data_IF_520419394892
#
_entry.id   IF_520419394892
#
_cell.length_a   1.000
_cell.length_b   1.000
_cell.length_c   1.000
_cell.angle_alpha   90.00
_cell.angle_beta   90.00
_cell.angle_gamma   90.00
#
_symmetry.space_group_name_H-M   'P 1'
#
loop_
_entity.id
_entity.type
_entity.pdbx_description
1 polymer ?
#
# COMPACT_ATOMS: atom_id res chain seq x y z
N UNK A 1 12.12 -13.24 -4.10
CA UNK A 1 12.17 -12.03 -4.89
C UNK A 1 11.52 -12.72 -6.40
N UNK A 2 10.39 -10.95 -6.53
CA UNK A 2 10.12 -11.07 -7.84
C UNK A 2 11.19 -10.51 -8.50
N UNK A 3 11.23 -11.15 -9.61
CA UNK A 3 12.14 -10.73 -10.78
C UNK A 3 11.24 -10.26 -12.10
N UNK A 4 11.21 -9.44 -12.53
CA UNK A 4 10.47 -8.75 -13.93
C UNK A 4 10.46 -7.27 -13.97
N UNK A 5 9.74 -6.69 -14.73
CA UNK A 5 9.47 -5.54 -14.98
C UNK A 5 8.94 -4.78 -14.29
N UNK A 6 8.75 -3.77 -13.73
CA UNK A 6 7.64 -2.80 -12.86
C UNK A 6 6.61 -1.79 -13.76
N UNK A 7 6.01 -2.30 -13.82
CA UNK A 7 4.64 -1.24 -14.42
C UNK A 7 3.96 -0.73 -13.65
N UNK A 8 3.89 0.43 -13.65
CA UNK A 8 3.19 1.56 -12.61
C UNK A 8 1.78 2.32 -13.73
N UNK A 9 0.97 2.63 -13.15
CA UNK A 9 -0.78 2.73 -13.25
C UNK A 9 -0.13 4.26 -12.88
N UNK A 10 -0.73 5.63 -13.74
CA UNK A 10 -0.64 7.04 -13.32
C UNK A 10 -2.03 6.80 -12.36
N UNK A 11 -2.16 7.33 -11.25
CA UNK A 11 -3.47 7.95 -11.14
C UNK A 11 -3.86 9.28 -11.08
N UNK A 12 -2.94 10.07 -11.69
CA UNK A 12 -2.79 11.66 -11.25
C UNK A 12 -1.76 11.89 -10.22
N UNK A 13 -1.84 13.60 -9.75
CA UNK A 13 -0.47 13.87 -8.90
C UNK A 13 -1.64 14.52 -7.92
N UNK A 14 -1.00 14.67 -6.63
CA UNK A 14 -1.63 15.49 -5.07
C UNK A 14 -1.52 17.00 -5.39
N UNK A 15 -1.78 17.27 -4.46
CA UNK A 15 -1.82 18.87 -4.33
C UNK A 15 -0.59 19.54 -4.07
N UNK A 16 0.38 18.56 -4.05
CA UNK A 16 1.89 18.87 -4.04
C UNK A 16 2.70 18.62 -5.64
N UNK A 17 1.92 18.33 -6.57
CA UNK A 17 1.96 17.83 -7.67
C UNK A 17 3.02 16.60 -7.85
N UNK A 18 2.69 16.03 -6.80
CA UNK A 18 3.57 14.39 -6.75
C UNK A 18 2.75 13.51 -7.90
N UNK A 19 3.38 12.68 -8.43
CA UNK A 19 2.66 11.65 -9.11
C UNK A 19 2.49 10.22 -8.36
N UNK A 20 0.87 10.40 -8.15
CA UNK A 20 0.45 9.01 -7.54
C UNK A 20 0.39 7.77 -8.62
N UNK A 21 0.70 6.55 -8.27
CA UNK A 21 0.91 5.38 -8.73
C UNK A 21 0.60 4.27 -8.19
N UNK A 22 0.55 2.86 -9.20
CA UNK A 22 0.26 2.06 -8.78
C UNK A 22 0.79 0.55 -9.24
N UNK A 23 2.01 0.29 -8.56
CA UNK A 23 3.16 -0.42 -9.60
C UNK A 23 2.57 -1.81 -9.51
N UNK A 24 3.05 -2.73 -10.45
CA UNK A 24 2.52 -4.29 -10.18
C UNK A 24 4.37 -4.92 -10.76
N UNK A 25 4.66 -6.01 -10.56
CA UNK A 25 5.44 -6.96 -10.99
C UNK A 25 4.87 -8.14 -11.58
N UNK A 26 4.71 -8.55 -12.42
CA UNK A 26 3.68 -9.43 -13.14
C UNK A 26 2.09 -9.59 -12.78
N UNK A 27 1.65 -10.43 -12.13
CA UNK A 27 0.50 -10.27 -11.12
C UNK A 27 0.67 -9.60 -9.99
N UNK A 28 1.88 -9.31 -9.31
CA UNK A 28 1.94 -9.08 -7.96
C UNK A 28 1.73 -7.74 -7.83
N UNK A 29 0.76 -6.73 -7.33
CA UNK A 29 0.81 -5.28 -6.65
C UNK A 29 1.04 -4.73 -5.28
N UNK A 30 2.23 -4.15 -5.75
CA UNK A 30 3.18 -3.90 -4.84
C UNK A 30 2.77 -3.28 -3.81
N UNK A 31 1.49 -2.28 -3.91
CA UNK A 31 1.28 -1.02 -2.67
C UNK A 31 0.43 -2.10 -1.75
N UNK A 32 -0.73 -2.99 -2.75
CA UNK A 32 -1.50 -3.99 -1.96
C UNK A 32 -0.37 -5.23 -0.85
N UNK A 33 1.01 -5.57 -1.53
CA UNK A 33 1.59 -6.63 -0.85
C UNK A 33 2.25 -6.40 0.43
N UNK A 34 2.65 -4.49 0.32
CA UNK A 34 3.29 -3.82 1.28
C UNK A 34 1.98 -3.37 2.65
N UNK A 35 0.88 -2.87 2.56
CA UNK A 35 -0.39 -2.94 3.40
C UNK A 35 -0.25 -4.17 3.95
N UNK A 36 -0.55 -5.42 3.06
CA UNK A 36 -1.46 -6.73 3.37
C UNK A 36 -0.09 -7.55 4.20
N UNK A 37 0.81 -7.07 4.38
CA UNK A 37 2.56 -7.19 5.00
C UNK A 37 2.52 -6.70 6.56
N UNK A 38 1.47 -5.80 6.64
CA UNK A 38 2.03 -4.22 7.13
C UNK A 38 3.24 -3.37 7.54
N UNK A 39 3.76 -3.26 6.07
CA UNK A 39 4.73 -2.23 6.01
C UNK A 39 4.19 -0.87 5.42
N UNK A 40 2.97 -0.66 5.10
CA UNK A 40 2.34 0.42 4.79
C UNK A 40 1.21 0.56 5.53
N UNK A 41 0.57 1.67 5.10
CA UNK A 41 -0.65 2.05 5.96
C UNK A 41 -1.29 2.17 4.79
N UNK A 42 -3.08 2.46 4.69
CA UNK A 42 -3.52 2.59 3.81
C UNK A 42 -4.56 4.12 3.80
N UNK A 43 -3.90 4.86 3.25
CA UNK A 43 -4.10 6.38 3.05
C UNK A 43 -5.54 6.52 2.39
N UNK A 44 -6.77 6.46 3.20
CA UNK A 44 -7.96 6.50 2.51
C UNK A 44 -8.61 7.89 2.16
N UNK A 45 -7.42 8.77 2.18
CA UNK A 45 -7.90 10.08 1.24
C UNK A 45 -7.75 10.30 -0.02
N UNK A 46 -7.22 9.27 -0.92
CA UNK A 46 -7.15 9.52 -2.45
C UNK A 46 -7.95 7.42 -2.93
N UNK A 47 -7.73 7.11 -1.86
CA UNK A 47 -8.34 5.52 -2.37
C UNK A 47 -8.51 4.80 -1.15
N UNK A 48 -9.89 3.81 -1.22
CA UNK A 48 -10.04 3.08 -0.19
C UNK A 48 -9.69 1.59 -0.58
N UNK A 49 -8.94 1.48 -1.42
CA UNK A 49 -8.67 0.04 -2.23
C UNK A 49 -8.43 -0.87 -1.66
N UNK A 50 -7.31 -0.66 -0.37
CA UNK A 50 -5.87 -1.08 0.79
C UNK A 50 -6.77 -1.29 1.79
N UNK A 51 -7.99 -0.73 2.01
CA UNK A 51 -8.70 -0.45 3.91
C UNK A 51 -8.79 -1.95 4.28
N UNK A 52 -9.45 -2.74 4.18
CA UNK A 52 -9.43 -4.09 3.57
C UNK A 52 -7.91 -5.00 4.26
N UNK A 53 -7.05 -4.80 3.69
CA UNK A 53 -5.80 -5.63 3.18
C UNK A 53 -5.20 -4.76 5.38
N UNK A 54 -5.30 -3.65 4.82
CA UNK A 54 -4.75 -2.95 6.59
C UNK A 54 -5.25 -3.51 7.89
N UNK A 55 -7.04 -3.51 7.84
CA UNK A 55 -7.39 -4.27 8.74
C UNK A 55 -7.04 -5.22 9.05
N UNK A 56 -6.76 -6.29 8.17
CA UNK A 56 -6.35 -7.41 8.04
C UNK A 56 -4.62 -7.36 9.12
N UNK A 57 -3.40 -6.48 7.93
CA UNK A 57 -3.11 -6.84 9.22
C UNK A 57 -2.84 -6.04 10.20
N UNK A 58 -3.42 -5.28 10.75
CA UNK A 58 -3.60 -4.85 11.75
C UNK A 58 -4.38 -6.47 13.05
N UNK A 59 -4.96 -6.93 12.71
CA UNK A 59 -5.67 -7.94 13.24
C UNK A 59 -4.67 -9.06 13.30
N UNK A 60 -4.06 -9.06 12.21
CA UNK A 60 -2.75 -10.20 12.92
C UNK A 60 -1.52 -9.46 13.36
N UNK A 61 -1.70 -8.38 13.42
CA UNK A 61 -0.35 -7.96 14.12
C UNK A 61 1.17 -7.66 13.33
N UNK A 62 0.67 -7.66 12.09
CA UNK A 62 1.74 -7.60 10.91
C UNK A 62 2.55 -6.55 10.86
N UNK A 63 4.12 -6.45 10.40
CA UNK A 63 5.07 -5.66 10.49
C UNK A 63 4.72 -4.28 11.69
N UNK A 64 4.15 -3.00 11.25
CA UNK A 64 3.95 -2.04 12.19
C UNK A 64 3.10 -2.02 13.18
N UNK A 65 2.23 -2.77 13.10
CA UNK A 65 1.08 -3.63 14.15
C UNK A 65 1.37 -4.19 14.78
N UNK A 66 2.52 -4.49 15.16
CA UNK A 66 3.04 -5.35 16.31
C UNK A 66 3.49 -4.69 17.90
N UNK A 67 3.09 -3.25 17.82
CA UNK A 67 3.17 -2.02 18.99
C UNK A 67 1.82 -1.08 18.45
N UNK A 68 1.59 -0.79 19.39
CA UNK A 68 0.69 0.46 19.22
C UNK A 68 1.15 1.64 18.22
N UNK A 69 0.63 2.10 17.54
CA UNK A 69 1.16 3.11 16.69
C UNK A 69 0.26 4.20 16.54
N UNK A 70 0.30 5.54 15.75
CA UNK A 70 -0.70 6.36 15.96
C UNK A 70 -1.01 6.61 14.02
N UNK A 71 -1.96 6.96 13.93
CA UNK A 71 -2.13 7.45 12.47
C UNK A 71 -1.74 8.29 11.37
N UNK A 72 -0.68 8.09 10.48
CA UNK A 72 0.04 8.90 9.60
C UNK A 72 -0.88 9.66 8.84
#
# INVERSE_FOLDING_TARGET
MASGDVVCDDRGADIYERQLGVCRVGQREINAEMVASGNAWAFGKYSTDYVTLEDRAHSEQLGIWQASTIPA
#
